data_IF_472042851661
#
_entry.id   IF_472042851661
#
_cell.length_a   1.000
_cell.length_b   1.000
_cell.length_c   1.000
_cell.angle_alpha   90.00
_cell.angle_beta   90.00
_cell.angle_gamma   90.00
#
_symmetry.space_group_name_H-M   'P 1'
#
loop_
_entity.id
_entity.type
_entity.pdbx_description
1 polymer ?
#
# COMPACT_ATOMS: atom_id res chain seq x y z
N UNK A 1 5.88 12.99 -0.72
CA UNK A 1 5.33 11.40 -0.45
C UNK A 1 4.04 11.26 -1.60
N UNK A 2 3.70 10.60 -2.76
CA UNK A 2 2.86 10.67 -3.42
C UNK A 2 1.26 10.82 -3.40
N UNK A 3 0.78 11.65 -3.48
CA UNK A 3 -0.65 11.95 -3.40
C UNK A 3 -1.58 11.01 -3.70
N UNK A 4 -1.44 9.38 -3.83
CA UNK A 4 -2.54 8.75 -4.00
C UNK A 4 -2.62 7.71 -2.95
N UNK A 5 -3.68 7.96 -3.01
CA UNK A 5 -5.00 7.05 -1.82
C UNK A 5 -4.57 5.72 -1.30
N UNK A 6 -4.09 5.39 0.43
CA UNK A 6 -2.99 4.40 0.47
C UNK A 6 -1.69 4.74 1.03
N UNK A 7 -1.31 4.66 2.59
CA UNK A 7 0.28 4.93 2.97
C UNK A 7 0.77 3.96 2.03
N UNK A 8 1.35 4.08 0.91
CA UNK A 8 2.63 3.76 0.49
C UNK A 8 3.92 3.97 0.47
N UNK A 9 5.06 2.70 1.08
CA UNK A 9 6.20 2.86 1.51
C UNK A 9 7.40 2.60 0.57
N UNK A 10 7.43 2.63 -0.46
CA UNK A 10 8.12 2.28 -1.58
C UNK A 10 8.21 2.87 -2.98
N UNK A 11 9.21 2.91 -4.02
CA UNK A 11 9.20 3.46 -5.04
C UNK A 11 7.86 2.64 -6.09
N UNK A 12 7.43 3.04 -7.05
CA UNK A 12 6.44 2.86 -8.09
C UNK A 12 6.20 3.35 -9.10
N UNK A 13 5.47 3.17 -10.07
CA UNK A 13 5.24 3.76 -11.09
C UNK A 13 3.84 4.12 -11.20
N UNK A 14 3.15 5.12 -11.89
CA UNK A 14 1.58 5.08 -12.21
C UNK A 14 1.56 6.00 -13.69
N UNK A 15 0.78 6.15 -14.07
CA UNK A 15 -0.52 6.48 -14.93
C UNK A 15 -1.77 7.41 -14.31
N UNK A 16 -1.43 8.44 -14.81
CA UNK A 16 -3.12 9.18 -14.55
C UNK A 16 -3.80 9.55 -15.69
N UNK A 17 -5.08 9.50 -16.27
CA UNK A 17 -5.80 10.28 -17.11
C UNK A 17 -6.73 10.28 -16.37
N UNK A 18 -6.95 12.24 -17.48
CA UNK A 18 -7.73 13.40 -17.29
C UNK A 18 -9.07 12.72 -18.06
N UNK A 19 -10.36 11.97 -17.56
CA UNK A 19 -11.47 11.55 -18.71
C UNK A 19 -12.02 13.00 -18.44
N UNK A 20 -12.34 13.82 -17.44
CA UNK A 20 -13.08 15.18 -17.49
C UNK A 20 -12.40 15.91 -16.57
N UNK A 21 -13.02 17.21 -16.61
CA UNK A 21 -12.74 18.62 -16.09
C UNK A 21 -12.66 18.05 -14.48
N UNK A 22 -13.58 17.61 -14.36
CA UNK A 22 -13.66 16.47 -12.34
C UNK A 22 -13.42 15.16 -12.58
N UNK A 23 -13.19 14.47 -13.86
CA UNK A 23 -12.64 13.13 -12.86
C UNK A 23 -11.53 12.55 -13.85
N UNK A 24 -10.61 12.25 -12.69
CA UNK A 24 -9.34 11.66 -13.26
C UNK A 24 -9.60 10.16 -12.84
N UNK A 25 -9.04 9.12 -13.49
CA UNK A 25 -8.11 7.79 -13.26
C UNK A 25 -7.18 7.18 -13.23
N UNK A 26 -6.49 6.45 -12.57
CA UNK A 26 -4.95 6.31 -11.98
C UNK A 26 -5.13 4.92 -11.96
N UNK A 27 -3.73 4.37 -12.90
CA UNK A 27 -3.45 3.35 -12.71
C UNK A 27 -2.00 3.07 -11.75
N UNK A 28 -1.30 2.31 -10.93
CA UNK A 28 -0.26 2.70 -9.97
C UNK A 28 0.10 0.70 -9.75
N UNK A 29 1.45 0.70 -9.84
CA UNK A 29 2.51 -0.54 -9.18
C UNK A 29 3.35 -0.35 -8.35
N UNK A 30 3.22 -0.56 -7.11
CA UNK A 30 4.50 -0.45 -6.37
C UNK A 30 5.35 -1.34 -5.55
N UNK A 31 6.10 -1.19 -5.51
CA UNK A 31 6.98 -2.45 -4.41
C UNK A 31 7.59 -1.54 -2.74
N UNK A 32 6.87 -2.45 -2.28
CA UNK A 32 6.20 -1.97 -0.90
C UNK A 32 7.40 -2.77 0.30
N UNK A 33 7.97 -2.42 1.48
CA UNK A 33 8.54 -2.69 2.46
C UNK A 33 8.52 -2.51 3.89
N UNK A 34 7.56 -3.24 4.38
CA UNK A 34 6.99 -2.64 6.03
C UNK A 34 7.99 -3.15 7.05
N UNK A 35 8.76 -2.86 7.86
CA UNK A 35 9.77 -3.68 9.05
C UNK A 35 8.56 -3.30 10.22
N UNK A 36 8.77 -4.21 11.26
CA UNK A 36 7.79 -3.99 12.22
C UNK A 36 8.44 -4.85 13.50
N UNK A 37 8.77 -4.24 14.57
CA UNK A 37 9.12 -4.96 15.78
C UNK A 37 8.41 -6.26 16.36
N UNK A 38 8.61 -7.15 16.40
CA UNK A 38 7.99 -8.65 16.86
C UNK A 38 7.88 -8.51 18.51
N UNK A 39 7.17 -8.75 19.11
CA UNK A 39 7.23 -9.24 20.96
C UNK A 39 8.34 -9.85 21.10
N UNK A 40 8.55 -10.44 22.56
CA UNK A 40 9.13 -10.74 23.32
C UNK A 40 9.27 -12.52 23.24
N UNK A 41 8.35 -13.14 22.39
CA UNK A 41 7.31 -14.40 22.60
C UNK A 41 7.75 -14.76 21.07
N UNK A 42 7.27 -16.42 21.08
CA UNK A 42 7.24 -16.98 19.83
C UNK A 42 8.99 -17.35 19.23
N UNK A 43 8.80 -17.42 17.72
CA UNK A 43 9.67 -17.87 17.27
C UNK A 43 10.95 -16.70 16.58
N UNK A 44 10.83 -15.78 17.02
CA UNK A 44 11.58 -14.20 17.01
C UNK A 44 11.55 -13.85 17.53
N UNK A 45 11.68 -14.14 19.01
CA UNK A 45 11.76 -13.15 20.51
C UNK A 45 12.23 -11.28 19.77
N UNK A 46 11.84 -10.92 20.04
CA UNK A 46 12.56 -9.46 19.90
C UNK A 46 13.11 -8.78 18.78
N UNK A 47 12.84 -9.80 17.96
CA UNK A 47 13.23 -9.44 16.41
C UNK A 47 12.00 -8.56 15.64
N UNK A 48 12.81 -8.74 13.95
CA UNK A 48 12.13 -8.14 13.31
C UNK A 48 10.94 -8.93 12.23
N UNK A 49 10.13 -8.62 11.97
CA UNK A 49 9.16 -8.88 10.90
C UNK A 49 9.15 -7.74 9.74
N UNK A 50 9.46 -8.08 8.71
CA UNK A 50 9.38 -7.53 7.38
C UNK A 50 8.48 -7.93 6.27
N UNK A 51 7.22 -7.38 6.10
CA UNK A 51 6.13 -7.52 5.28
C UNK A 51 6.39 -7.33 3.71
N UNK A 52 6.75 -7.76 2.71
CA UNK A 52 7.06 -7.36 1.12
C UNK A 52 6.10 -7.49 0.05
N UNK A 53 5.48 -6.55 -0.63
CA UNK A 53 4.81 -6.50 -1.76
C UNK A 53 4.66 -6.09 -2.77
N UNK A 54 3.62 -6.19 -3.66
CA UNK A 54 3.68 -5.53 -5.09
C UNK A 54 2.19 -5.03 -5.46
N UNK A 55 1.81 -3.60 -4.55
CA UNK A 55 0.69 -3.74 -5.01
C UNK A 55 0.48 -2.75 -6.71
N UNK A 56 -1.18 -3.13 -6.86
CA UNK A 56 -1.42 -2.55 -8.04
C UNK A 56 -2.76 -2.56 -8.03
N UNK A 57 -2.98 -1.20 -8.32
CA UNK A 57 -3.81 -0.12 -7.77
C UNK A 57 -4.75 0.67 -8.99
N UNK A 58 -6.04 0.44 -9.11
CA UNK A 58 -7.09 1.53 -9.72
C UNK A 58 -7.49 2.44 -8.96
N UNK A 59 -7.52 3.74 -9.53
CA UNK A 59 -8.02 4.87 -8.64
C UNK A 59 -8.66 5.96 -9.11
N UNK A 60 -9.94 5.86 -8.83
CA UNK A 60 -10.90 7.19 -9.44
C UNK A 60 -10.92 8.54 -8.01
N UNK A 61 -10.75 9.38 -9.16
CA UNK A 61 -10.70 10.62 -8.50
C UNK A 61 -12.03 11.74 -8.96
N UNK A 62 -13.07 12.04 -8.23
CA UNK A 62 -13.91 12.80 -8.73
C UNK A 62 -13.92 14.47 -7.97
N UNK A 63 -14.16 15.03 -8.40
CA UNK A 63 -13.73 16.80 -8.53
C UNK A 63 -14.71 17.64 -8.54
N UNK A 64 -16.59 17.28 -7.59
CA UNK A 64 -17.48 18.45 -8.51
C UNK A 64 -17.27 19.55 -8.33
N UNK A 65 -16.74 20.41 -7.12
CA UNK A 65 -16.14 21.87 -7.38
C UNK A 65 -14.61 21.80 -6.72
N UNK A 66 -14.38 22.68 -6.27
CA UNK A 66 -13.05 23.36 -5.51
C UNK A 66 -12.84 22.62 -4.14
N UNK A 67 -14.11 22.78 -3.61
CA UNK A 67 -14.63 22.36 -1.79
C UNK A 67 -14.46 21.27 -1.61
N UNK A 68 -14.82 20.08 -2.72
CA UNK A 68 -14.77 18.79 -2.50
C UNK A 68 -14.03 17.81 -3.42
N UNK A 69 -13.25 17.35 -2.63
CA UNK A 69 -13.07 15.82 -3.32
C UNK A 69 -13.34 14.78 -3.08
N UNK A 70 -13.56 13.67 -3.73
CA UNK A 70 -14.18 12.15 -3.63
C UNK A 70 -12.98 11.17 -4.28
N UNK A 71 -12.35 10.40 -3.40
CA UNK A 71 -11.18 9.32 -4.10
C UNK A 71 -11.69 7.89 -3.59
N UNK A 72 -11.90 7.22 -4.87
CA UNK A 72 -11.98 5.85 -4.61
C UNK A 72 -10.52 4.95 -5.37
N UNK A 73 -10.87 3.55 -4.68
CA UNK A 73 -9.71 2.96 -5.11
C UNK A 73 -9.94 1.40 -5.08
N UNK A 74 -9.05 0.67 -5.68
CA UNK A 74 -9.54 -1.03 -5.74
C UNK A 74 -8.19 -1.41 -6.26
N UNK A 75 -7.65 -2.92 -5.88
CA UNK A 75 -6.24 -3.06 -6.71
C UNK A 75 -6.36 -4.42 -5.47
N UNK A 76 -4.72 -5.33 -5.94
CA UNK A 76 -4.19 -6.34 -5.34
C UNK A 76 -3.23 -6.54 -4.90
N UNK A 77 -2.65 -6.67 -4.01
CA UNK A 77 -1.15 -6.97 -3.48
C UNK A 77 -0.87 -8.49 -4.13
N UNK A 78 0.08 -8.39 -4.89
CA UNK A 78 0.63 -8.94 -4.76
C UNK A 78 2.36 -10.18 -4.73
N UNK A 79 2.94 -10.87 -5.30
CA UNK A 79 4.23 -11.46 -4.70
C UNK A 79 4.83 -10.81 -2.75
N UNK A 80 3.75 -10.88 -1.89
CA UNK A 80 3.71 -11.08 -0.32
C UNK A 80 5.06 -12.42 -0.25
N UNK A 81 5.33 -11.69 0.58
CA UNK A 81 6.46 -12.44 1.38
C UNK A 81 6.75 -11.68 2.97
N UNK A 82 6.60 -13.10 3.70
CA UNK A 82 7.22 -12.25 4.94
C UNK A 82 8.40 -13.05 5.62
N UNK A 83 8.73 -12.15 5.72
CA UNK A 83 10.33 -12.42 6.68
C UNK A 83 10.22 -11.80 8.18
N UNK A 84 10.69 -13.18 8.84
CA UNK A 84 11.24 -12.69 10.27
C UNK A 84 12.59 -12.78 10.67
N UNK A 85 12.96 -12.59 11.59
CA UNK A 85 14.53 -12.25 11.87
C UNK A 85 14.51 -12.24 13.49
N UNK A 86 14.89 -13.03 13.77
CA UNK A 86 15.58 -12.72 15.24
C UNK A 86 16.38 -11.35 16.17
N UNK A 87 16.29 -11.43 17.14
CA UNK A 87 17.56 -10.09 17.56
C UNK A 87 18.74 -10.12 17.15
N UNK A 88 19.26 -11.50 16.70
CA UNK A 88 20.49 -11.27 15.86
C UNK A 88 21.09 -11.35 14.65
N UNK A 89 19.83 -10.93 13.85
CA UNK A 89 19.51 -10.32 12.86
C UNK A 89 19.70 -11.87 11.96
N UNK A 90 19.22 -13.05 12.54
CA UNK A 90 19.06 -14.30 11.44
C UNK A 90 17.48 -14.35 11.10
N UNK A 91 17.64 -15.06 9.91
CA UNK A 91 16.26 -15.17 9.41
C UNK A 91 15.76 -16.71 10.25
N UNK A 92 14.72 -16.28 10.66
CA UNK A 92 14.09 -17.61 11.79
C UNK A 92 12.94 -18.36 10.23
N UNK A 93 12.44 -17.16 9.94
CA UNK A 93 11.80 -17.71 8.83
C UNK A 93 10.92 -16.88 7.69
N UNK A 94 10.86 -17.68 6.66
CA UNK A 94 10.23 -16.83 5.78
C UNK A 94 9.04 -17.83 4.79
N UNK A 95 7.79 -17.04 4.40
CA UNK A 95 7.29 -17.69 4.11
C UNK A 95 6.22 -16.62 2.66
N UNK A 96 6.08 -17.38 1.87
CA UNK A 96 5.20 -16.59 0.71
C UNK A 96 3.70 -15.98 1.27
N UNK A 97 3.27 -14.84 0.84
CA UNK A 97 1.99 -14.84 1.36
C UNK A 97 1.22 -15.02 -0.10
N UNK A 98 -0.29 -15.28 -0.10
CA UNK A 98 -1.04 -15.27 -0.88
C UNK A 98 -1.84 -14.10 -1.47
N UNK A 99 -1.78 -13.35 -2.52
CA UNK A 99 -2.10 -12.48 -3.23
C UNK A 99 -3.70 -12.26 -2.50
N UNK A 100 -3.67 -11.41 -1.94
CA UNK A 100 -4.67 -9.89 -1.23
C UNK A 100 -5.41 -9.01 -2.04
N UNK A 101 -7.02 -8.76 -2.01
CA UNK A 101 -7.62 -7.33 -2.36
C UNK A 101 -7.10 -6.70 -1.67
N UNK A 102 -7.75 -5.39 -2.06
CA UNK A 102 -7.24 -4.07 -1.42
C UNK A 102 -8.33 -3.04 -1.65
N UNK A 103 -9.30 -1.88 -1.25
CA UNK A 103 -10.15 -1.47 -1.54
C UNK A 103 -10.38 -0.41 -0.57
N UNK A 104 -11.06 1.05 -0.88
CA UNK A 104 -10.65 1.99 0.28
C UNK A 104 -11.21 3.07 -0.72
N UNK A 105 -12.06 4.35 0.24
CA UNK A 105 -12.18 5.33 -0.15
C UNK A 105 -11.25 6.47 1.03
N UNK A 106 -11.56 7.70 0.24
CA UNK A 106 -11.85 9.32 0.87
C UNK A 106 -12.73 10.30 0.54
N UNK A 107 -12.94 10.99 1.50
CA UNK A 107 -13.32 12.25 1.28
C UNK A 107 -12.58 13.61 1.89
N UNK A 108 -12.30 14.35 0.78
CA UNK A 108 -12.32 15.65 1.17
C UNK A 108 -12.73 16.85 1.14
N UNK A 109 -12.99 17.72 2.08
CA UNK A 109 -14.10 19.05 2.28
C UNK A 109 -12.81 20.00 2.54
N UNK A 110 -12.99 21.61 2.35
CA UNK A 110 -12.35 22.41 2.33
C UNK A 110 -13.46 23.46 2.67
N UNK A 111 -12.90 24.59 3.48
CA UNK A 111 -13.94 25.39 4.19
C UNK A 111 -12.99 26.67 4.05
#
# INVERSE_FOLDING_TARGET
TGQGVGASEGPGIGLSYQTSETLDLGLAARYESTQFRLDDSGIAPDGIGEFRAVPVVLTLDWRPNPGVSVSAFAGVETGGEMTLRDEDGRIVQQSDVDTAAVLGAQVLVRF
#
